data_IF_265781692586
#
_entry.id   IF_265781692586
#
_cell.length_a   1.000
_cell.length_b   1.000
_cell.length_c   1.000
_cell.angle_alpha   90.00
_cell.angle_beta   90.00
_cell.angle_gamma   90.00
#
_symmetry.space_group_name_H-M   'P 1'
#
loop_
_entity.id
_entity.type
_entity.pdbx_description
1 polymer ?
#
# COMPACT_ATOMS: atom_id res chain seq x y z
N UNK A 1 2.97 13.90 -4.60
CA UNK A 1 1.70 14.70 -4.14
C UNK A 1 1.41 15.22 -2.88
N UNK A 2 1.75 15.78 -1.76
CA UNK A 2 1.65 15.11 -0.55
C UNK A 2 -0.23 15.62 0.02
N UNK A 3 -0.35 14.73 0.46
CA UNK A 3 -2.10 14.40 0.99
C UNK A 3 -2.09 14.80 2.40
N UNK A 4 -3.24 15.94 2.22
CA UNK A 4 -3.92 16.26 3.57
C UNK A 4 -4.70 15.33 4.61
N UNK A 5 -3.77 15.48 5.50
CA UNK A 5 -4.37 14.27 6.69
C UNK A 5 -6.23 15.27 7.14
N UNK A 6 -6.80 14.68 7.80
CA UNK A 6 -8.26 15.37 8.48
C UNK A 6 -7.90 16.61 9.25
N UNK A 7 -6.91 16.59 9.55
CA UNK A 7 -6.64 17.56 10.86
C UNK A 7 -6.07 19.06 9.94
N UNK A 8 -5.75 19.02 8.30
CA UNK A 8 -5.00 19.71 7.74
C UNK A 8 -3.58 20.04 7.79
N UNK A 9 -3.04 19.10 8.11
CA UNK A 9 -1.80 19.21 8.68
C UNK A 9 -1.03 17.95 7.69
N UNK A 10 -0.20 18.67 7.17
CA UNK A 10 0.65 17.53 5.88
C UNK A 10 1.88 17.01 7.02
N UNK A 11 1.53 15.80 6.98
CA UNK A 11 2.50 14.83 7.67
C UNK A 11 2.98 13.82 6.95
N UNK A 12 4.46 13.85 6.71
CA UNK A 12 5.04 12.82 5.63
C UNK A 12 5.08 11.28 6.88
N UNK A 13 4.27 10.78 5.73
CA UNK A 13 4.34 9.57 6.97
C UNK A 13 4.78 8.03 5.64
N UNK A 14 5.69 7.17 5.83
CA UNK A 14 5.78 6.27 4.88
C UNK A 14 5.13 5.07 5.15
N UNK A 15 4.67 4.74 3.64
CA UNK A 15 3.41 3.59 3.98
C UNK A 15 4.14 2.64 2.88
N UNK A 16 4.26 1.48 3.37
CA UNK A 16 4.51 0.22 2.39
C UNK A 16 3.65 -0.40 1.56
N UNK A 17 3.24 -0.37 0.30
CA UNK A 17 2.00 -0.80 -0.50
C UNK A 17 2.43 -2.05 -1.14
N UNK A 18 1.65 -2.94 -0.68
CA UNK A 18 1.45 -4.21 -1.21
C UNK A 18 0.80 -4.17 -2.49
N UNK A 19 0.93 -4.29 -3.92
CA UNK A 19 -0.76 -4.18 -4.35
C UNK A 19 -0.45 -5.76 -5.16
N UNK A 20 -1.90 -6.09 -5.38
CA UNK A 20 -1.78 -7.81 -5.97
C UNK A 20 -3.17 -7.80 -6.67
N UNK A 21 -2.98 -7.55 -7.84
CA UNK A 21 -4.37 -6.93 -8.76
C UNK A 21 -5.01 -8.89 -8.99
N UNK A 22 -6.75 -8.84 -8.88
CA UNK A 22 -7.24 -10.11 -8.71
C UNK A 22 -6.99 -10.66 -10.43
N UNK A 23 -6.39 -9.71 -11.34
CA UNK A 23 -6.42 -10.33 -12.35
C UNK A 23 -5.03 -10.93 -12.68
N UNK A 24 -3.84 -10.62 -11.39
CA UNK A 24 -2.50 -11.06 -12.02
C UNK A 24 -2.90 -12.87 -11.77
N UNK A 25 -1.32 -13.37 -12.39
CA UNK A 25 -1.33 -15.03 -12.35
C UNK A 25 -1.13 -15.26 -10.95
N UNK A 26 -1.50 -16.68 -9.97
CA UNK A 26 -1.54 -17.07 -8.92
C UNK A 26 0.01 -17.43 -8.52
N UNK A 27 0.62 -17.63 -9.95
CA UNK A 27 2.41 -17.89 -9.35
C UNK A 27 3.02 -16.71 -9.20
N UNK A 28 2.85 -15.98 -9.72
CA UNK A 28 3.37 -14.23 -9.51
C UNK A 28 2.57 -13.62 -7.67
N UNK A 29 1.60 -13.70 -7.93
CA UNK A 29 0.76 -13.75 -6.71
C UNK A 29 1.44 -14.03 -5.70
N UNK A 30 1.45 -15.32 -5.42
CA UNK A 30 2.55 -16.44 -4.60
C UNK A 30 3.81 -15.85 -3.93
N UNK A 31 4.79 -15.31 -5.07
CA UNK A 31 5.99 -15.16 -5.63
C UNK A 31 6.07 -14.05 -4.34
N UNK A 32 5.38 -12.74 -4.86
CA UNK A 32 5.48 -11.58 -4.31
C UNK A 32 4.89 -11.85 -2.64
N UNK A 33 3.83 -12.79 -2.35
CA UNK A 33 3.47 -12.19 -0.81
C UNK A 33 4.21 -13.09 -0.16
N UNK A 34 5.02 -14.20 -0.97
CA UNK A 34 6.17 -14.52 0.11
C UNK A 34 6.80 -13.71 0.00
N UNK A 35 7.68 -13.05 -0.64
CA UNK A 35 8.94 -11.84 -0.61
C UNK A 35 8.34 -11.11 0.30
N UNK A 36 7.41 -10.40 0.62
CA UNK A 36 6.71 -8.94 1.23
C UNK A 36 7.62 -9.27 2.65
N UNK A 37 7.01 -10.15 3.32
CA UNK A 37 7.29 -10.42 5.06
C UNK A 37 8.83 -10.39 4.73
N UNK A 38 9.71 -10.50 4.17
CA UNK A 38 11.55 -10.33 3.95
C UNK A 38 12.06 -8.72 3.67
N UNK A 39 11.19 -8.28 2.59
CA UNK A 39 11.18 -6.88 2.39
C UNK A 39 10.73 -6.03 3.46
N UNK A 40 9.10 -6.18 4.23
CA UNK A 40 8.76 -4.98 5.16
C UNK A 40 10.01 -5.06 6.59
N UNK A 41 10.38 -6.70 6.85
CA UNK A 41 11.26 -6.35 7.81
C UNK A 41 12.80 -6.01 7.67
N UNK A 42 13.20 -5.41 6.16
CA UNK A 42 14.12 -4.90 6.14
C UNK A 42 14.09 -3.27 5.65
N UNK A 43 12.73 -3.06 5.77
CA UNK A 43 13.15 -1.45 5.85
C UNK A 43 12.15 -0.99 7.15
N UNK A 44 13.43 0.19 7.80
CA UNK A 44 12.76 0.59 8.78
C UNK A 44 12.22 1.92 9.17
N UNK A 45 11.45 2.39 10.05
CA UNK A 45 10.22 3.39 9.51
C UNK A 45 9.25 4.02 8.82
N UNK A 46 8.57 2.09 8.66
CA UNK A 46 7.43 1.95 8.20
C UNK A 46 6.37 2.40 9.06
N UNK A 47 5.36 3.31 8.83
CA UNK A 47 4.07 3.79 9.35
C UNK A 47 3.62 2.72 9.30
N UNK A 48 2.53 2.11 8.40
CA UNK A 48 1.72 1.62 8.04
C UNK A 48 2.16 0.55 7.24
N UNK A 49 1.59 -0.60 6.54
CA UNK A 49 1.85 -1.57 5.28
C UNK A 49 0.06 -1.70 5.52
N UNK A 50 0.00 -1.68 3.78
CA UNK A 50 -1.39 -1.66 3.33
C UNK A 50 -1.30 -2.75 2.43
N UNK A 51 -2.57 -3.49 2.07
CA UNK A 51 -2.30 -4.49 0.94
C UNK A 51 -3.47 -4.29 0.09
N UNK A 52 -3.46 -4.09 -0.98
CA UNK A 52 -4.52 -3.64 -2.47
C UNK A 52 -4.26 -4.74 -3.37
N UNK A 53 -5.50 -5.09 -3.32
CA UNK A 53 -6.20 -5.91 -4.80
C UNK A 53 -6.80 -5.95 -5.49
N UNK A 54 -7.21 -4.69 -5.91
CA UNK A 54 -7.96 -3.85 -6.98
C UNK A 54 -7.17 -3.82 -8.16
N UNK A 55 -7.86 -3.95 -9.37
CA UNK A 55 -7.31 -3.51 -10.48
C UNK A 55 -6.55 -1.72 -10.60
N UNK A 56 -5.58 -2.02 -11.77
CA UNK A 56 -5.19 -0.19 -11.56
C UNK A 56 -5.98 0.65 -11.77
N UNK A 57 -6.97 0.80 -12.32
CA UNK A 57 -8.21 1.95 -12.35
C UNK A 57 -8.43 2.35 -11.10
N UNK A 58 -8.55 1.42 -9.89
CA UNK A 58 -9.20 1.80 -9.23
C UNK A 58 -8.07 2.04 -8.11
N UNK A 59 -7.03 1.73 -8.24
CA UNK A 59 -5.94 1.40 -7.13
C UNK A 59 -5.76 2.94 -6.53
N UNK A 60 -5.81 4.13 -7.32
CA UNK A 60 -5.48 5.29 -6.54
C UNK A 60 -6.20 6.15 -5.78
N UNK A 61 -7.83 5.79 -6.07
CA UNK A 61 -8.99 6.26 -5.33
C UNK A 61 -9.10 5.05 -4.25
N UNK A 62 -8.48 4.17 -4.56
CA UNK A 62 -8.39 3.33 -2.75
C UNK A 62 -7.40 3.38 -1.47
N UNK A 63 -6.35 3.45 -2.50
CA UNK A 63 -5.16 4.31 -1.54
C UNK A 63 -5.47 5.85 -1.20
N UNK A 64 -6.02 6.52 -1.75
CA UNK A 64 -6.43 7.88 -1.52
C UNK A 64 -7.43 7.64 0.15
N UNK A 65 -8.53 7.10 0.09
CA UNK A 65 -9.52 6.46 0.87
C UNK A 65 -8.80 5.85 1.77
N UNK A 66 -7.97 4.83 2.00
CA UNK A 66 -7.10 4.15 2.87
C UNK A 66 -6.24 5.12 4.00
N UNK A 67 -5.92 5.99 3.23
CA UNK A 67 -4.78 7.01 3.52
C UNK A 67 -5.50 8.03 4.79
N UNK A 68 -6.35 8.76 3.73
CA UNK A 68 -7.15 9.43 4.36
C UNK A 68 -7.87 8.85 5.30
N UNK A 69 -8.88 7.79 6.15
CA UNK A 69 -9.22 6.85 7.07
C UNK A 69 -8.23 6.75 7.64
N UNK A 70 -7.21 6.51 8.04
CA UNK A 70 -6.52 6.40 8.81
C UNK A 70 -5.12 7.45 9.26
#
# INVERSE_FOLDING_TARGET
MPIPTPEGVLRNRIYFIFWSPDSAKAKEKMLYASSKESLVRKINGIFKSLEITCDIEEFEEELKAIILNT
#
